data_IF_247062704493
#
_entry.id   IF_247062704493
#
_cell.length_a   1.000
_cell.length_b   1.000
_cell.length_c   1.000
_cell.angle_alpha   90.00
_cell.angle_beta   90.00
_cell.angle_gamma   90.00
#
_symmetry.space_group_name_H-M   'P 1'
#
loop_
_entity.id
_entity.type
_entity.pdbx_description
1 polymer ?
#
# COMPACT_ATOMS: atom_id res chain seq x y z
N UNK A 1 16.50 6.03 -0.77
CA UNK A 1 15.19 6.33 -0.91
C UNK A 1 14.02 5.23 -0.51
N UNK A 2 13.78 4.42 -1.10
CA UNK A 2 12.72 3.53 -1.04
C UNK A 2 12.23 3.47 0.67
N UNK A 3 13.69 2.56 0.94
CA UNK A 3 13.42 1.96 3.12
C UNK A 3 12.87 3.63 3.37
N UNK A 4 13.41 4.14 2.77
CA UNK A 4 13.56 5.72 3.85
C UNK A 4 12.38 6.47 4.08
N UNK A 5 11.49 6.46 3.01
CA UNK A 5 9.97 6.29 3.04
C UNK A 5 9.06 5.57 3.41
N UNK A 6 9.67 4.15 3.63
CA UNK A 6 8.44 3.23 4.32
C UNK A 6 8.81 3.83 6.08
N UNK A 7 10.37 3.71 6.46
CA UNK A 7 10.34 4.04 7.34
C UNK A 7 9.88 5.01 7.78
N UNK A 8 8.97 6.27 7.45
CA UNK A 8 7.93 7.38 7.89
C UNK A 8 6.63 7.00 7.74
N UNK A 9 6.21 5.96 7.57
CA UNK A 9 4.73 5.13 7.58
C UNK A 9 4.34 5.17 8.87
N UNK A 10 5.12 4.55 9.63
CA UNK A 10 4.76 4.82 11.48
C UNK A 10 5.22 5.66 12.03
N UNK A 11 5.54 7.13 11.48
CA UNK A 11 5.48 8.62 12.21
C UNK A 11 4.04 9.27 11.46
N UNK A 12 3.76 8.70 9.91
CA UNK A 12 2.36 9.49 9.08
C UNK A 12 1.20 8.89 10.10
N UNK A 13 0.91 7.85 10.47
CA UNK A 13 -0.23 6.90 11.80
C UNK A 13 -0.25 8.01 12.91
N UNK A 14 0.77 8.45 13.44
CA UNK A 14 0.42 9.28 14.29
C UNK A 14 -0.67 10.21 14.01
N UNK A 15 -1.03 10.77 13.14
CA UNK A 15 -2.42 11.66 12.53
C UNK A 15 -2.89 11.45 11.93
N UNK A 16 -4.68 11.42 11.40
CA UNK A 16 -5.18 10.54 10.65
C UNK A 16 -5.27 11.19 8.94
N UNK A 17 -5.00 12.97 9.52
CA UNK A 17 -4.74 13.62 8.62
C UNK A 17 -3.74 13.47 7.05
N UNK A 18 -2.54 12.63 8.28
CA UNK A 18 -1.47 12.20 7.45
C UNK A 18 -1.16 11.05 7.62
N UNK A 19 -2.22 9.78 7.27
CA UNK A 19 -1.83 8.86 7.45
C UNK A 19 -0.86 8.07 5.68
N UNK A 20 0.07 6.73 6.18
CA UNK A 20 0.43 6.75 4.94
C UNK A 20 -0.66 6.45 3.42
N UNK A 21 -0.15 6.52 2.04
CA UNK A 21 -0.73 6.88 0.59
C UNK A 21 -1.62 5.39 0.50
N UNK A 22 -1.58 4.58 1.62
CA UNK A 22 -2.82 3.63 0.98
C UNK A 22 -3.77 3.40 2.13
N UNK A 23 -3.89 4.38 3.17
CA UNK A 23 -5.21 3.98 3.96
C UNK A 23 -5.75 5.55 3.49
N UNK A 24 -7.07 5.79 2.95
CA UNK A 24 -7.95 7.30 2.28
C UNK A 24 -8.67 8.02 3.55
N UNK A 25 -7.66 9.01 3.56
CA UNK A 25 -9.07 10.32 4.30
C UNK A 25 -10.53 9.32 4.56
N UNK A 26 -11.20 8.94 3.88
CA UNK A 26 -12.42 8.78 4.46
C UNK A 26 -12.80 7.87 4.63
N UNK A 27 -11.55 6.69 5.60
CA UNK A 27 -12.31 5.74 6.35
C UNK A 27 -11.92 6.51 7.49
N UNK A 28 -11.28 7.85 7.53
CA UNK A 28 -11.91 8.77 9.12
C UNK A 28 -12.93 9.60 9.20
N UNK A 29 -13.91 9.83 8.31
CA UNK A 29 -15.02 10.87 8.30
C UNK A 29 -16.05 10.21 9.37
N UNK A 30 -15.82 9.06 10.08
CA UNK A 30 -17.46 9.08 10.64
C UNK A 30 -16.51 8.08 12.12
N UNK A 31 -16.21 6.80 11.66
CA UNK A 31 -15.13 6.26 12.90
C UNK A 31 -14.00 5.47 12.45
N UNK A 32 -13.14 5.89 12.70
CA UNK A 32 -12.16 4.89 12.33
C UNK A 32 -11.78 3.80 13.21
N UNK A 33 -12.31 2.62 12.04
CA UNK A 33 -12.15 1.37 12.66
C UNK A 33 -11.22 1.03 13.47
N UNK A 34 -11.95 0.01 14.31
CA UNK A 34 -10.42 -0.34 15.66
C UNK A 34 -9.32 -0.96 15.50
N UNK A 35 -8.98 -1.38 14.13
CA UNK A 35 -7.73 -2.16 13.42
C UNK A 35 -6.63 -0.89 13.47
N UNK A 36 -7.38 -0.31 12.79
CA UNK A 36 -6.07 1.22 12.01
C UNK A 36 -6.48 1.82 13.86
N UNK A 37 -7.36 2.54 14.65
CA UNK A 37 -7.18 2.96 15.81
C UNK A 37 -5.85 2.20 16.61
N UNK A 38 -6.29 0.70 16.75
CA UNK A 38 -4.94 0.24 17.33
C UNK A 38 -3.85 0.62 16.56
N UNK A 39 -3.99 0.07 15.59
CA UNK A 39 -2.79 0.80 15.25
C UNK A 39 -1.82 1.95 15.26
N UNK A 40 -2.58 2.87 15.19
CA UNK A 40 -2.15 4.29 15.56
C UNK A 40 -1.32 4.19 16.97
N UNK A 41 -2.04 3.48 18.27
CA UNK A 41 -1.38 3.22 19.24
C UNK A 41 -0.11 2.51 19.12
N UNK A 42 0.00 1.39 18.29
CA UNK A 42 1.34 0.98 18.35
C UNK A 42 1.89 1.80 17.51
N UNK A 43 1.75 2.55 16.44
CA UNK A 43 3.12 3.55 16.00
C UNK A 43 3.35 4.92 16.81
N UNK A 44 2.57 4.80 17.82
CA UNK A 44 3.02 5.87 19.18
C UNK A 44 4.23 5.27 19.68
N UNK A 45 3.97 3.61 19.69
CA UNK A 45 4.57 2.95 20.80
C UNK A 45 6.74 3.04 19.98
N UNK A 46 5.80 2.62 18.35
CA UNK A 46 7.15 2.22 17.53
C UNK A 46 8.12 3.48 17.54
N UNK A 47 7.28 5.19 17.19
CA UNK A 47 7.81 5.57 16.89
C UNK A 47 8.71 6.26 18.39
N UNK A 48 8.43 6.38 19.72
CA UNK A 48 8.84 6.54 21.11
C UNK A 48 9.82 5.45 21.40
N UNK A 49 10.09 4.23 21.08
CA UNK A 49 10.53 3.26 21.77
C UNK A 49 12.07 3.46 22.20
N UNK A 50 12.25 2.65 22.80
CA UNK A 50 13.78 2.59 23.13
C UNK A 50 14.23 1.43 23.37
N UNK A 51 15.31 0.98 23.72
CA UNK A 51 16.03 -0.80 23.83
C UNK A 51 14.74 -1.46 24.52
N UNK A 52 14.43 -0.69 26.02
CA UNK A 52 13.79 -1.43 26.89
C UNK A 52 12.07 -1.60 26.79
N UNK A 53 11.97 -0.68 25.68
CA UNK A 53 10.27 -0.82 25.83
C UNK A 53 10.25 -1.73 24.30
N UNK A 54 11.51 -1.70 23.69
CA UNK A 54 11.27 -3.00 22.22
C UNK A 54 10.72 -4.28 22.72
N UNK A 55 10.97 -4.83 23.32
CA UNK A 55 9.84 -6.53 23.90
C UNK A 55 8.34 -5.65 24.18
N UNK A 56 8.07 -5.02 24.56
CA UNK A 56 6.91 -4.55 24.92
C UNK A 56 5.96 -4.08 23.40
N UNK A 57 6.69 -3.45 22.81
CA UNK A 57 6.35 -3.36 21.40
C UNK A 57 6.07 -4.51 20.62
N UNK A 58 6.73 -5.71 20.82
CA UNK A 58 6.94 -6.27 19.75
C UNK A 58 5.71 -7.24 20.20
N UNK A 59 5.19 -7.35 21.55
CA UNK A 59 4.09 -8.27 22.50
C UNK A 59 3.00 -7.38 22.05
N UNK A 60 3.02 -6.39 21.82
CA UNK A 60 1.92 -5.66 21.82
C UNK A 60 1.12 -5.65 20.06
N UNK A 61 2.28 -5.73 18.85
CA UNK A 61 2.05 -5.84 17.62
C UNK A 61 1.43 -7.27 17.53
N UNK A 62 1.84 -8.45 18.38
CA UNK A 62 1.70 -9.80 18.35
C UNK A 62 0.20 -9.88 18.76
N UNK A 63 -0.08 -9.39 20.00
CA UNK A 63 -1.63 -9.37 20.58
C UNK A 63 -2.25 -9.08 19.43
N UNK A 64 -2.02 -7.59 18.98
CA UNK A 64 -3.14 -6.99 17.86
C UNK A 64 -3.28 -7.76 16.55
N UNK A 65 -1.97 -8.68 16.29
CA UNK A 65 -2.71 -9.32 15.26
C UNK A 65 -3.26 -10.68 15.24
N UNK A 66 -3.19 -11.31 16.87
CA UNK A 66 -3.62 -13.03 16.75
C UNK A 66 -5.41 -12.43 17.14
N UNK A 67 -5.46 -10.97 17.92
CA UNK A 67 -6.46 -10.67 17.54
C UNK A 67 -7.34 -10.43 16.47
N UNK A 68 -6.61 -9.64 15.70
CA UNK A 68 -7.46 -9.17 14.27
C UNK A 68 -7.68 -10.86 13.62
N UNK A 69 -6.82 -11.83 13.48
CA UNK A 69 -7.11 -13.09 13.04
C UNK A 69 -8.09 -14.19 13.80
N UNK A 70 -8.23 -13.87 15.12
CA UNK A 70 -9.37 -14.15 15.86
C UNK A 70 -10.66 -14.04 15.63
N UNK A 71 -11.01 -12.27 15.28
CA UNK A 71 -12.12 -12.46 14.78
C UNK A 71 -12.34 -11.79 13.90
N UNK A 72 -11.55 -11.92 12.39
CA UNK A 72 -11.55 -11.81 11.07
C UNK A 72 -12.96 -12.32 10.41
N UNK A 73 -13.49 -13.12 11.32
CA UNK A 73 -14.80 -13.83 10.53
C UNK A 73 -16.16 -12.92 11.12
N UNK A 74 -15.87 -12.45 12.13
CA UNK A 74 -16.61 -11.34 12.53
C UNK A 74 -16.81 -10.07 11.77
N UNK A 75 -15.42 -9.28 10.96
CA UNK A 75 -15.32 -8.12 10.92
C UNK A 75 -16.50 -8.07 9.47
N UNK A 76 -16.89 -6.94 9.51
CA UNK A 76 -17.33 -6.18 8.11
C UNK A 76 -16.43 -5.94 7.41
N UNK A 77 -16.52 -5.67 5.94
CA UNK A 77 -15.85 -5.41 5.39
C UNK A 77 -15.00 -3.88 5.27
N UNK A 78 -15.26 -3.15 6.00
CA UNK A 78 -14.29 -1.96 6.29
C UNK A 78 -13.40 -2.48 7.53
N UNK A 79 -13.77 -3.21 8.58
CA UNK A 79 -12.96 -3.31 9.61
C UNK A 79 -11.84 -4.97 8.80
N UNK A 80 -12.22 -5.70 8.24
CA UNK A 80 -11.27 -6.75 7.50
C UNK A 80 -10.14 -5.53 6.45
N UNK A 81 -10.68 -4.57 6.00
CA UNK A 81 -9.95 -3.69 5.18
C UNK A 81 -9.05 -3.09 6.37
N UNK A 82 -9.21 -2.48 7.34
CA UNK A 82 -8.56 -1.66 8.23
C UNK A 82 -7.57 -2.79 8.61
N UNK A 83 -7.93 -3.98 9.14
CA UNK A 83 -7.06 -5.08 10.01
C UNK A 83 -5.61 -5.64 8.44
N UNK A 84 -6.08 -5.49 7.34
CA UNK A 84 -5.42 -5.53 6.30
C UNK A 84 -4.12 -3.91 6.11
N UNK A 85 -5.07 -3.23 6.24
CA UNK A 85 -3.46 -2.27 6.29
C UNK A 85 -2.92 -2.08 7.13
N UNK A 86 -3.47 -2.25 8.70
CA UNK A 86 -3.13 -2.47 9.63
C UNK A 86 -1.46 -3.60 9.96
N UNK A 87 -2.13 -4.31 9.65
CA UNK A 87 -0.97 -5.43 8.68
C UNK A 87 0.18 -5.38 7.88
N UNK A 88 0.13 -4.38 7.05
CA UNK A 88 0.88 -3.98 6.27
C UNK A 88 1.88 -2.85 6.99
N UNK A 89 1.44 -2.59 7.83
CA UNK A 89 2.20 -1.44 8.85
C UNK A 89 2.76 -2.16 9.87
N UNK A 90 2.29 -3.02 10.04
CA UNK A 90 3.12 -3.90 11.14
C UNK A 90 4.28 -4.64 10.30
N UNK A 91 4.38 -4.79 9.40
CA UNK A 91 5.08 -5.51 8.51
C UNK A 91 6.45 -4.30 7.78
N UNK A 92 6.02 -3.60 7.71
CA UNK A 92 6.87 -2.40 7.49
C UNK A 92 7.14 -1.96 8.37
N UNK A 93 7.27 -1.94 9.80
CA UNK A 93 7.81 -1.71 11.39
C UNK A 93 8.88 -2.55 11.00
N UNK A 94 8.75 -3.98 11.26
CA UNK A 94 9.27 -5.31 11.04
C UNK A 94 10.67 -4.80 10.18
N UNK A 95 10.20 -4.53 8.85
CA UNK A 95 11.24 -4.47 7.68
C UNK A 95 12.34 -3.17 7.92
N UNK A 96 11.90 -2.05 8.53
CA UNK A 96 12.47 -1.10 9.12
C UNK A 96 13.19 -0.89 10.32
N UNK A 97 12.59 -1.52 11.42
CA UNK A 97 13.20 -1.42 12.66
C UNK A 97 14.14 -2.65 12.75
N UNK A 98 14.16 -3.55 12.14
CA UNK A 98 15.31 -4.68 12.10
C UNK A 98 15.17 -5.61 12.77
N UNK A 99 14.15 -6.45 12.66
CA UNK A 99 14.29 -8.07 13.40
C UNK A 99 14.67 -9.19 12.43
N UNK A 100 15.79 -10.16 12.25
CA UNK A 100 15.93 -10.91 11.22
C UNK A 100 17.24 -11.55 11.79
N UNK A 101 17.91 -11.44 12.87
CA UNK A 101 19.05 -12.30 13.24
C UNK A 101 18.93 -13.48 13.94
N UNK A 102 18.14 -13.90 14.56
CA UNK A 102 17.62 -14.94 15.39
C UNK A 102 17.16 -16.24 14.56
N UNK A 103 16.75 -17.53 14.93
CA UNK A 103 15.68 -18.27 14.36
C UNK A 103 14.26 -18.00 14.86
N UNK A 104 13.90 -17.32 16.07
CA UNK A 104 12.78 -16.60 16.71
C UNK A 104 12.26 -15.84 15.89
N UNK A 105 13.22 -14.89 15.75
CA UNK A 105 12.78 -13.79 14.25
C UNK A 105 12.60 -14.12 13.10
N UNK A 106 13.13 -15.29 12.75
CA UNK A 106 12.30 -16.01 11.57
C UNK A 106 11.10 -16.50 11.41
N UNK A 107 10.71 -17.28 12.35
CA UNK A 107 9.33 -17.92 12.73
C UNK A 107 8.23 -17.06 12.91
N UNK A 108 8.78 -15.72 13.99
CA UNK A 108 7.68 -14.82 13.69
C UNK A 108 7.89 -13.57 12.52
N UNK A 109 8.37 -13.52 11.72
CA UNK A 109 8.68 -12.96 10.04
C UNK A 109 7.53 -13.71 9.62
N UNK A 110 7.58 -15.43 9.65
CA UNK A 110 6.85 -16.21 8.79
C UNK A 110 5.02 -16.19 9.57
N UNK A 111 4.81 -16.30 10.80
CA UNK A 111 4.21 -15.62 11.43
C UNK A 111 3.12 -14.26 10.88
N UNK A 112 4.04 -12.97 10.90
CA UNK A 112 2.99 -11.91 9.98
C UNK A 112 2.82 -12.31 8.48
N UNK A 113 3.78 -12.81 7.74
CA UNK A 113 3.32 -13.18 6.15
C UNK A 113 2.14 -13.99 6.08
N UNK A 114 1.82 -14.64 7.03
CA UNK A 114 0.75 -15.87 6.91
C UNK A 114 0.00 -14.90 7.81
N UNK A 115 -0.30 -14.00 8.27
CA UNK A 115 -1.50 -13.12 9.09
C UNK A 115 -1.98 -12.22 7.82
N UNK A 116 -1.24 -11.74 7.09
CA UNK A 116 -1.31 -10.97 5.85
C UNK A 116 -2.26 -11.72 4.64
N UNK A 117 -1.36 -13.12 4.40
CA UNK A 117 -2.50 -13.65 3.49
C UNK A 117 -3.38 -14.04 4.12
N UNK A 118 -3.95 -14.76 5.54
CA UNK A 118 -4.93 -15.13 5.77
C UNK A 118 -6.23 -13.95 5.46
N UNK A 119 -5.51 -12.65 6.43
CA UNK A 119 -5.96 -11.71 5.75
C UNK A 119 -6.83 -11.24 4.61
N UNK A 120 -6.26 -11.12 3.63
CA UNK A 120 -5.87 -10.83 2.30
C UNK A 120 -7.25 -11.46 1.67
N UNK A 121 -7.45 -13.14 2.37
CA UNK A 121 -7.80 -14.08 1.60
C UNK A 121 -9.52 -13.89 1.99
N UNK A 122 -9.51 -13.68 3.21
CA UNK A 122 -10.47 -13.60 3.72
C UNK A 122 -11.46 -12.06 3.12
N UNK A 123 -10.76 -11.24 3.16
CA UNK A 123 -10.40 -9.93 2.39
C UNK A 123 -11.46 -9.98 0.69
N UNK A 124 -10.73 -11.26 0.38
CA UNK A 124 -11.17 -11.30 -1.13
C UNK A 124 -12.95 -12.36 -0.94
N UNK A 125 -12.82 -13.22 0.04
CA UNK A 125 -14.48 -13.40 0.15
C UNK A 125 -15.12 -12.31 0.52
N UNK A 126 -14.83 -11.45 1.80
CA UNK A 126 -15.97 -10.60 1.62
C UNK A 126 -15.98 -9.71 0.61
N UNK A 127 -15.50 -9.37 -0.50
CA UNK A 127 -15.94 -8.15 -1.28
C UNK A 127 -16.19 -8.24 -2.43
N UNK A 128 -16.34 -10.29 -2.62
CA UNK A 128 -16.87 -10.51 -3.94
C UNK A 128 -16.16 -9.73 -5.02
N UNK A 129 -15.51 -9.24 -4.78
CA UNK A 129 -14.75 -8.43 -6.52
C UNK A 129 -13.86 -9.32 -6.82
N UNK A 130 -13.99 -9.73 -8.02
CA UNK A 130 -13.07 -10.07 -8.92
C UNK A 130 -11.95 -9.62 -9.19
N UNK A 131 -10.90 -10.26 -9.32
CA UNK A 131 -9.73 -9.11 -9.83
C UNK A 131 -9.69 -8.73 -10.77
N UNK A 132 -10.65 -8.46 -11.89
CA UNK A 132 -10.74 -7.69 -13.03
C UNK A 132 -11.43 -6.51 -12.96
N UNK A 133 -10.68 -5.84 -13.76
CA UNK A 133 -10.66 -3.84 -14.06
C UNK A 133 -11.80 -3.58 -14.44
N UNK A 134 -12.78 -4.74 -15.09
CA UNK A 134 -13.85 -4.35 -16.08
C UNK A 134 -15.25 -3.74 -15.16
N UNK A 135 -15.21 -2.92 -14.96
CA UNK A 135 -16.79 -2.25 -14.92
C UNK A 135 -16.22 -0.57 -14.57
N UNK A 136 -15.62 0.34 -14.79
CA UNK A 136 -15.58 1.40 -14.69
C UNK A 136 -16.12 2.14 -15.04
N UNK A 137 -17.79 2.12 -15.32
CA UNK A 137 -19.08 2.78 -15.51
C UNK A 137 -19.91 2.66 -14.21
N UNK A 138 -20.01 2.07 -12.93
CA UNK A 138 -21.08 2.19 -12.73
C UNK A 138 -20.66 1.41 -11.46
N UNK A 139 -19.35 1.77 -10.79
CA UNK A 139 -18.97 1.52 -8.96
C UNK A 139 -19.18 3.07 -8.55
N UNK A 140 -19.51 2.89 -7.30
CA UNK A 140 -19.99 3.42 -6.12
C UNK A 140 -18.23 4.30 -6.09
N UNK A 141 -18.53 5.70 -5.21
CA UNK A 141 -17.23 6.35 -5.05
C UNK A 141 -16.40 5.03 -3.84
N UNK A 142 -17.35 4.92 -2.88
CA UNK A 142 -16.47 3.96 -2.03
C UNK A 142 -16.23 3.01 -2.13
N UNK A 143 -16.64 2.43 -3.25
CA UNK A 143 -16.33 1.04 -4.19
C UNK A 143 -14.59 0.78 -4.68
N UNK A 144 -14.91 2.57 -5.84
CA UNK A 144 -13.79 2.58 -5.95
C UNK A 144 -12.84 3.03 -5.26
N UNK A 145 -12.68 3.56 -4.09
CA UNK A 145 -11.95 3.85 -2.75
C UNK A 145 -11.11 2.46 -2.11
N UNK A 146 -11.95 1.40 -2.31
CA UNK A 146 -12.07 0.42 -1.97
C UNK A 146 -11.31 -0.26 -2.85
N UNK A 147 -11.13 -0.56 -4.61
CA UNK A 147 -10.44 -1.29 -5.00
C UNK A 147 -8.54 -0.21 -5.48
N UNK A 148 -8.84 1.10 -5.25
CA UNK A 148 -7.75 1.85 -5.54
C UNK A 148 -6.83 1.58 -4.08
N UNK A 149 -7.59 1.17 -3.02
CA UNK A 149 -6.96 1.11 -2.14
C UNK A 149 -5.90 -0.26 -2.01
N UNK A 150 -6.48 -0.90 -2.47
CA UNK A 150 -6.49 -3.01 -2.91
C UNK A 150 -5.24 -2.32 -3.41
N UNK A 151 -5.28 -1.67 -4.67
CA UNK A 151 -4.17 -1.24 -5.72
C UNK A 151 -2.39 -0.46 -4.80
N UNK A 152 -2.80 0.53 -4.10
CA UNK A 152 -1.96 0.77 -3.47
C UNK A 152 -1.26 0.22 -2.28
N UNK A 153 -2.38 -1.24 -1.64
CA UNK A 153 -1.48 -2.12 -0.66
C UNK A 153 -0.81 -3.08 -1.17
N UNK A 154 -0.87 -3.48 -2.54
CA UNK A 154 -0.38 -4.23 -3.72
C UNK A 154 0.77 -3.51 -4.28
N UNK A 155 1.15 -2.33 -4.46
CA UNK A 155 2.16 -1.17 -4.42
C UNK A 155 3.22 -1.43 -3.34
N UNK A 156 2.69 -0.88 -2.26
CA UNK A 156 3.65 -0.67 -1.00
C UNK A 156 3.98 -1.96 -0.42
N UNK A 157 3.19 -3.36 -1.12
CA UNK A 157 3.52 -4.76 -0.80
C UNK A 157 4.90 -4.99 -1.47
N UNK A 158 4.38 -4.74 -2.56
CA UNK A 158 5.76 -4.82 -3.40
C UNK A 158 7.33 -3.99 -3.25
N UNK A 159 6.75 -2.64 -2.95
CA UNK A 159 8.03 -2.02 -2.49
C UNK A 159 8.77 -2.62 -1.22
N UNK A 160 7.87 -3.26 -0.60
CA UNK A 160 8.22 -4.07 0.95
C UNK A 160 9.35 -4.78 0.53
N UNK A 161 8.74 -5.97 -0.33
CA UNK A 161 8.96 -6.95 -0.98
C UNK A 161 10.87 -6.34 -1.34
N UNK A 162 10.75 -5.49 -2.31
CA UNK A 162 11.92 -4.89 -2.67
C UNK A 162 13.32 -4.19 -1.78
N UNK A 163 12.53 -3.37 -0.47
CA UNK A 163 13.60 -3.44 0.41
C UNK A 163 14.11 -4.64 1.10
N UNK A 164 13.28 -5.66 1.20
CA UNK A 164 13.79 -7.11 1.86
C UNK A 164 14.48 -8.19 1.27
N UNK A 165 14.31 -8.29 -0.31
CA UNK A 165 15.40 -8.80 -0.57
C UNK A 165 16.51 -8.39 -0.99
N UNK A 166 16.86 -6.83 -1.31
CA UNK A 166 18.06 -5.88 -1.42
C UNK A 166 18.55 -5.96 -0.10
N UNK A 167 18.36 -6.52 1.09
CA UNK A 167 19.24 -6.87 2.22
C UNK A 167 19.34 -8.08 2.11
N UNK A 168 18.88 -9.11 1.73
CA UNK A 168 19.31 -10.47 1.58
C UNK A 168 20.21 -10.67 0.20
N UNK A 169 20.39 -9.58 -0.65
CA UNK A 169 21.56 -9.98 -1.63
C UNK A 169 21.04 -11.26 -2.82
N UNK A 170 19.45 -11.15 -2.78
CA UNK A 170 19.08 -13.12 -3.61
C UNK A 170 18.46 -11.81 -4.83
N UNK A 171 18.56 -12.41 -6.38
CA UNK A 171 18.40 -11.95 -7.18
C UNK A 171 16.58 -12.83 -7.29
N UNK A 172 15.75 -11.51 -7.04
CA UNK A 172 14.37 -12.59 -7.41
C UNK A 172 13.54 -12.65 -8.22
N UNK A 173 13.33 -13.73 -8.94
CA UNK A 173 12.59 -13.85 -9.83
C UNK A 173 10.99 -13.65 -9.96
N UNK A 174 10.86 -13.38 -8.31
CA UNK A 174 9.34 -12.71 -8.07
C UNK A 174 9.32 -11.17 -8.54
N UNK A 175 10.09 -10.75 -9.29
CA UNK A 175 10.44 -9.18 -9.48
C UNK A 175 9.65 -9.39 -11.08
N UNK A 176 9.62 -10.67 -11.79
CA UNK A 176 8.95 -10.55 -13.28
C UNK A 176 7.43 -10.88 -13.08
N UNK A 177 7.32 -11.05 -12.09
CA UNK A 177 5.71 -11.66 -11.58
C UNK A 177 4.95 -10.20 -11.00
N UNK A 178 5.62 -9.14 -10.98
CA UNK A 178 5.46 -7.63 -11.00
C UNK A 178 4.74 -7.19 -12.22
N UNK A 179 5.50 -7.39 -13.24
CA UNK A 179 5.28 -6.36 -14.62
C UNK A 179 3.96 -6.31 -14.43
N UNK A 180 2.73 -7.07 -13.87
CA UNK A 180 1.53 -7.16 -13.98
C UNK A 180 0.42 -6.35 -13.00
N UNK A 181 1.62 -5.32 -11.81
CA UNK A 181 1.53 -5.32 -11.22
C UNK A 181 0.70 -3.64 -11.32
N UNK A 182 -0.61 -3.33 -11.05
CA UNK A 182 -1.41 -2.39 -11.50
C UNK A 182 -0.93 -0.57 -10.99
N UNK A 183 -0.67 0.39 -11.20
CA UNK A 183 -0.35 1.34 -11.10
C UNK A 183 -1.45 1.79 -10.30
N UNK A 184 -1.32 2.70 -9.17
CA UNK A 184 -2.05 3.76 -8.59
C UNK A 184 -2.35 4.98 -9.90
N UNK A 185 -3.54 5.41 -9.16
CA UNK A 185 -4.53 6.63 -9.94
C UNK A 185 -3.58 7.57 -9.51
N UNK A 186 -4.44 9.07 -10.15
CA UNK A 186 -3.76 10.44 -10.07
C UNK A 186 -4.04 10.60 -8.42
N UNK A 187 -2.81 11.37 -7.93
CA UNK A 187 -2.98 11.85 -6.70
C UNK A 187 -4.41 12.88 -6.85
N UNK A 188 -5.18 13.57 -7.23
CA UNK A 188 -5.88 14.14 -6.86
C UNK A 188 -7.31 13.39 -6.74
N UNK A 189 -7.32 12.29 -7.82
CA UNK A 189 -8.29 11.32 -7.78
C UNK A 189 -8.79 10.86 -6.20
N UNK A 190 -7.24 10.46 -5.77
CA UNK A 190 -6.70 9.85 -4.51
C UNK A 190 -7.34 11.37 -3.22
N UNK A 191 -6.91 11.68 -3.46
CA UNK A 191 -7.15 13.23 -2.92
C UNK A 191 -8.33 13.67 -2.31
N UNK A 192 -9.34 13.09 -3.31
CA UNK A 192 -10.73 13.58 -3.24
C UNK A 192 -11.57 13.10 -2.06
N UNK A 193 -12.04 14.47 -1.07
CA UNK A 193 -12.44 13.72 0.01
C UNK A 193 -14.32 13.29 0.37
N UNK A 194 -14.88 14.13 -1.03
CA UNK A 194 -16.20 13.51 -1.55
C UNK A 194 -16.80 12.66 -3.13
N UNK A 195 -17.45 12.15 -3.37
CA UNK A 195 -18.31 11.93 -4.33
C UNK A 195 -17.79 12.56 -5.64
N UNK A 196 -18.37 13.75 -5.47
CA UNK A 196 -18.66 14.77 -6.37
C UNK A 196 -17.28 15.31 -6.88
N UNK A 197 -16.55 15.58 -5.58
CA UNK A 197 -14.87 16.04 -6.00
C UNK A 197 -14.51 15.21 -6.59
N UNK A 198 -14.18 13.87 -6.62
CA UNK A 198 -13.87 12.67 -7.51
C UNK A 198 -14.51 12.52 -8.60
N UNK A 199 -15.49 12.73 -8.88
CA UNK A 199 -15.92 12.98 -10.47
C UNK A 199 -16.04 13.94 -11.49
N UNK A 200 -15.46 15.34 -10.01
CA UNK A 200 -15.14 16.36 -10.90
C UNK A 200 -13.79 16.20 -11.65
N UNK A 201 -12.68 15.87 -10.51
CA UNK A 201 -11.08 15.20 -10.89
C UNK A 201 -11.03 14.27 -11.89
N UNK A 202 -11.66 13.13 -11.83
CA UNK A 202 -11.80 12.18 -12.94
C UNK A 202 -12.30 12.73 -14.35
N UNK A 203 -13.62 13.81 -14.73
CA UNK A 203 -13.89 13.99 -15.74
C UNK A 203 -12.93 14.91 -16.44
N UNK A 204 -12.43 15.62 -15.17
CA UNK A 204 -11.70 16.70 -15.95
C UNK A 204 -9.97 16.02 -16.43
N UNK A 205 -9.38 14.93 -15.60
CA UNK A 205 -8.43 13.88 -16.04
C UNK A 205 -8.86 13.17 -17.36
N UNK A 206 -9.76 12.71 -17.44
CA UNK A 206 -10.52 11.97 -18.73
C UNK A 206 -10.69 13.05 -19.84
N UNK A 207 -10.73 14.22 -19.56
CA UNK A 207 -10.72 15.37 -20.52
C UNK A 207 -9.58 15.80 -21.38
N UNK A 208 -8.33 15.91 -20.52
CA UNK A 208 -6.91 16.13 -21.18
C UNK A 208 -6.73 15.78 -22.59
N UNK A 209 -6.35 16.11 -23.39
CA UNK A 209 -6.12 15.65 -24.86
C UNK A 209 -5.34 14.13 -24.54
N UNK A 210 -5.50 13.00 -24.96
CA UNK A 210 -4.73 11.79 -24.63
C UNK A 210 -3.78 12.00 -25.93
N UNK A 211 -2.12 12.72 -26.01
CA UNK A 211 -1.09 11.87 -26.83
C UNK A 211 -0.25 10.71 -26.24
N UNK A 212 -0.51 9.75 -26.72
CA UNK A 212 -0.21 8.54 -26.03
C UNK A 212 -1.03 7.57 -25.16
N UNK A 213 -0.65 6.42 -24.82
CA UNK A 213 -0.72 5.66 -23.62
C UNK A 213 -1.13 5.78 -23.02
N UNK A 214 -1.86 5.22 -21.75
CA UNK A 214 -1.79 5.54 -20.46
C UNK A 214 -1.06 3.77 -19.63
N UNK A 215 -0.37 4.71 -18.84
CA UNK A 215 0.32 3.45 -18.50
C UNK A 215 -0.90 3.04 -17.28
N UNK A 216 -0.56 1.47 -17.34
CA UNK A 216 -1.71 1.16 -16.43
C UNK A 216 -0.95 -0.20 -15.11
N UNK A 217 0.34 -0.57 -15.79
CA UNK A 217 0.31 -1.89 -15.06
C UNK A 217 2.48 -1.18 -14.82
N UNK A 218 3.10 -1.90 -13.85
CA UNK A 218 4.31 -1.31 -13.37
C UNK A 218 5.21 -2.17 -14.90
N UNK A 219 4.74 -2.96 -15.25
CA UNK A 219 6.05 -3.31 -16.27
C UNK A 219 5.94 -2.40 -17.64
N UNK A 220 4.69 -1.63 -17.78
CA UNK A 220 4.34 -0.36 -19.18
C UNK A 220 5.41 0.97 -18.49
N UNK A 221 5.38 1.37 -17.00
CA UNK A 221 6.14 2.19 -16.76
C UNK A 221 7.73 1.68 -16.42
N UNK A 222 7.92 0.09 -16.29
CA UNK A 222 9.32 -0.04 -16.88
C UNK A 222 10.10 0.10 -17.62
N UNK A 223 9.20 -0.29 -19.15
CA UNK A 223 9.58 0.01 -20.94
C UNK A 223 9.30 1.19 -20.97
N UNK A 224 8.70 2.06 -20.16
CA UNK A 224 8.30 3.47 -20.49
C UNK A 224 10.41 4.23 -20.02
N UNK A 225 10.69 3.81 -19.01
CA UNK A 225 12.29 3.82 -18.19
C UNK A 225 12.93 3.81 -18.84
N UNK A 226 13.18 2.29 -19.54
CA UNK A 226 14.24 1.83 -20.41
C UNK A 226 14.26 2.55 -21.49
N UNK A 227 13.46 3.21 -22.17
CA UNK A 227 12.98 3.90 -23.42
C UNK A 227 13.22 5.19 -23.18
N UNK A 228 13.06 5.83 -22.22
CA UNK A 228 13.31 7.14 -21.89
C UNK A 228 13.96 8.20 -23.07
N UNK A 229 14.89 7.68 -23.61
CA UNK A 229 15.14 8.67 -24.92
C UNK A 229 14.24 8.92 -25.96
N UNK A 230 13.17 7.92 -26.05
CA UNK A 230 12.47 8.15 -27.30
C UNK A 230 11.19 9.26 -26.59
N UNK A 231 11.09 10.17 -27.30
CA UNK A 231 10.10 11.25 -27.29
C UNK A 231 8.53 10.64 -26.89
N UNK A 232 8.31 9.71 -27.12
CA UNK A 232 6.87 9.15 -26.96
C UNK A 232 6.57 8.61 -25.27
N UNK A 233 7.80 7.81 -24.94
CA UNK A 233 8.32 7.42 -23.65
C UNK A 233 8.57 8.31 -22.80
N UNK A 234 9.02 9.52 -23.46
CA UNK A 234 9.35 10.62 -22.24
C UNK A 234 8.36 11.55 -21.80
N UNK A 235 7.22 11.52 -22.87
CA UNK A 235 6.00 12.47 -22.67
C UNK A 235 5.27 11.50 -21.61
N UNK A 236 5.41 10.26 -22.19
CA UNK A 236 4.13 9.40 -20.98
C UNK A 236 4.55 9.37 -19.76
N UNK A 237 6.05 9.58 -19.21
CA UNK A 237 6.59 9.34 -18.32
C UNK A 237 6.50 10.80 -17.64
N UNK A 238 6.40 11.95 -18.08
CA UNK A 238 6.58 13.47 -17.63
C UNK A 238 4.73 13.52 -17.50
N UNK A 239 3.67 12.80 -17.53
CA UNK A 239 2.58 12.80 -17.70
C UNK A 239 2.04 11.82 -16.50
N UNK A 240 2.69 10.63 -16.69
CA UNK A 240 2.67 9.80 -15.14
C UNK A 240 3.14 10.81 -13.99
N UNK A 241 4.14 11.34 -13.92
CA UNK A 241 5.24 11.71 -12.81
C UNK A 241 4.52 13.60 -12.49
N UNK A 242 4.02 13.87 -13.31
CA UNK A 242 3.07 14.79 -13.02
C UNK A 242 1.34 14.46 -11.90
N UNK A 243 1.02 13.60 -12.30
CA UNK A 243 0.17 12.38 -11.46
C UNK A 243 0.48 12.06 -10.39
N UNK A 244 1.77 11.22 -10.14
CA UNK A 244 2.27 10.73 -9.18
C UNK A 244 1.86 10.95 -7.91
N UNK A 245 1.61 10.33 -6.87
CA UNK A 245 2.07 10.97 -5.54
C UNK A 245 3.30 9.96 -4.73
N UNK A 246 3.12 9.69 -3.83
CA UNK A 246 4.55 9.35 -3.35
C UNK A 246 4.86 7.82 -3.35
N UNK A 247 3.93 7.29 -3.78
CA UNK A 247 3.85 5.58 -4.41
C UNK A 247 3.74 5.43 -5.45
N UNK A 248 3.65 6.35 -6.06
CA UNK A 248 4.33 6.59 -7.82
C UNK A 248 5.53 7.11 -7.92
N UNK A 249 5.81 8.10 -7.02
CA UNK A 249 7.45 8.09 -6.67
C UNK A 249 8.42 7.14 -6.39
N UNK A 250 7.95 6.31 -5.08
CA UNK A 250 8.53 5.32 -4.94
C UNK A 250 8.74 4.31 -6.34
N UNK A 251 7.77 4.07 -7.23
CA UNK A 251 7.44 3.10 -8.13
C UNK A 251 8.44 3.26 -9.34
N UNK A 252 8.74 4.78 -9.52
CA UNK A 252 9.92 4.99 -10.53
C UNK A 252 10.99 4.97 -9.93
N UNK A 253 11.54 4.78 -9.05
CA UNK A 253 12.67 4.40 -7.88
C UNK A 253 12.69 2.72 -8.34
N UNK A 254 11.84 1.73 -8.25
CA UNK A 254 11.71 0.61 -8.42
C UNK A 254 12.25 0.28 -9.55
N UNK A 255 11.81 1.17 -10.74
CA UNK A 255 12.13 0.58 -12.33
C UNK A 255 13.49 1.28 -12.40
N UNK A 256 14.33 1.78 -11.56
CA UNK A 256 15.55 1.90 -11.79
C UNK A 256 16.68 1.15 -11.21
N UNK A 257 15.85 0.00 -10.31
CA UNK A 257 16.63 -0.97 -9.03
C UNK A 257 16.40 -2.37 -9.92
N UNK A 258 15.85 -1.97 -11.07
CA UNK A 258 15.66 -3.31 -12.04
C UNK A 258 16.22 -3.29 -13.08
#
# INVERSE_FOLDING_TARGET
>A
MIKQTLRSYPQMMLRRSTFPPFIHQYQDKSHLPEPLANCMGIAILFTSRTADTSPFLWQSIQREQERNLSEMTKFNRKEIFASLQAELIYIIMRVVGGGGSTPEDCDYNTHMLLAYEALWKHFMTVTDTPCSIESKNSQSWENWILNESRIRIACVWFLVAQVATVKVGISCSILDTWRELPLPCHKIQWGAITPESWDEETKALGSLPSRGKELACFGELLESHQRASDQVHAETLDRWNSGADNIGVLLNLATVLM
#
